data_IF_694856960997
#
_entry.id   IF_694856960997
#
_cell.length_a   1.000
_cell.length_b   1.000
_cell.length_c   1.000
_cell.angle_alpha   90.00
_cell.angle_beta   90.00
_cell.angle_gamma   90.00
#
_symmetry.space_group_name_H-M   'P 1'
#
loop_
_entity.id
_entity.type
_entity.pdbx_description
1 polymer ?
#
# COMPACT_ATOMS: atom_id res chain seq x y z
N UNK A 1 24.38 -22.08 -30.07
CA UNK A 1 23.30 -20.74 -28.88
C UNK A 1 22.72 -21.57 -28.54
N UNK A 2 23.05 -21.78 -26.66
CA UNK A 2 21.98 -22.25 -25.83
C UNK A 2 21.01 -22.12 -25.99
N UNK A 3 19.87 -22.86 -25.98
CA UNK A 3 18.48 -22.26 -26.49
C UNK A 3 17.97 -21.42 -25.25
N UNK A 4 17.35 -20.78 -25.26
CA UNK A 4 16.86 -19.28 -24.65
C UNK A 4 15.62 -20.13 -23.94
N UNK A 5 16.20 -20.43 -22.47
CA UNK A 5 15.21 -20.90 -21.52
C UNK A 5 14.29 -20.27 -21.22
N UNK A 6 13.02 -20.83 -21.72
CA UNK A 6 11.30 -19.87 -21.11
C UNK A 6 11.16 -19.64 -19.93
N UNK A 7 11.18 -18.45 -19.52
CA UNK A 7 11.21 -19.23 -17.63
C UNK A 7 9.44 -19.43 -17.91
N UNK A 8 9.46 -19.89 -16.58
CA UNK A 8 7.87 -20.45 -16.11
C UNK A 8 7.54 -18.87 -15.45
N UNK A 9 5.75 -19.81 -15.77
CA UNK A 9 5.22 -18.79 -14.87
C UNK A 9 4.79 -18.88 -13.01
N UNK A 10 4.99 -17.90 -12.50
CA UNK A 10 4.67 -18.16 -11.28
C UNK A 10 3.32 -17.84 -10.77
N UNK A 11 2.71 -17.55 -9.50
CA UNK A 11 1.97 -17.15 -8.90
C UNK A 11 1.94 -15.13 -9.22
N UNK A 12 2.99 -15.00 -8.31
CA UNK A 12 3.49 -13.60 -8.86
C UNK A 12 3.96 -13.36 -10.04
N UNK A 13 4.50 -13.81 -10.93
CA UNK A 13 4.31 -13.77 -12.31
C UNK A 13 3.17 -13.43 -12.91
N UNK A 14 2.47 -14.44 -12.79
CA UNK A 14 0.63 -14.15 -13.41
C UNK A 14 -0.09 -13.28 -12.92
N UNK A 15 0.07 -12.68 -11.70
CA UNK A 15 -0.64 -11.70 -11.92
C UNK A 15 0.35 -10.08 -12.03
N UNK A 16 1.67 -10.30 -12.01
CA UNK A 16 2.54 -8.82 -12.53
C UNK A 16 1.55 -8.85 -13.92
N UNK A 17 1.70 -9.64 -14.95
CA UNK A 17 1.36 -10.47 -16.20
C UNK A 17 0.02 -9.87 -16.59
N UNK A 18 -1.26 -10.31 -15.74
CA UNK A 18 -2.32 -9.43 -15.65
C UNK A 18 -2.37 -7.62 -15.83
N UNK A 19 -1.62 -7.47 -14.58
CA UNK A 19 -1.34 -5.84 -14.29
C UNK A 19 -0.71 -4.98 -15.74
N UNK A 20 0.17 -6.31 -16.64
CA UNK A 20 1.53 -5.20 -17.40
C UNK A 20 2.41 -6.62 -17.38
N UNK A 21 1.88 -6.78 -19.42
CA UNK A 21 2.69 -7.82 -19.98
C UNK A 21 4.28 -7.49 -20.42
N UNK A 22 4.55 -6.25 -19.91
CA UNK A 22 6.02 -5.78 -20.13
C UNK A 22 6.72 -5.56 -18.40
N UNK A 23 5.80 -5.37 -17.43
CA UNK A 23 6.07 -6.25 -16.12
C UNK A 23 6.32 -7.21 -16.38
N UNK A 24 5.80 -8.21 -16.73
CA UNK A 24 6.21 -9.61 -16.43
C UNK A 24 7.28 -9.94 -17.36
N UNK A 25 7.88 -9.60 -18.19
CA UNK A 25 8.97 -9.13 -19.47
C UNK A 25 10.40 -8.82 -18.39
N UNK A 26 10.09 -7.46 -18.05
CA UNK A 26 11.25 -7.46 -17.34
C UNK A 26 11.43 -7.96 -15.88
N UNK A 27 10.21 -8.79 -15.13
CA UNK A 27 11.00 -9.79 -14.08
C UNK A 27 11.33 -10.96 -14.87
N UNK A 28 11.11 -11.87 -15.48
CA UNK A 28 11.91 -12.33 -15.66
C UNK A 28 13.39 -12.32 -16.82
N UNK A 29 13.44 -11.28 -17.43
CA UNK A 29 14.44 -11.08 -17.88
C UNK A 29 15.80 -9.73 -17.92
N UNK A 30 15.19 -8.88 -16.82
CA UNK A 30 15.66 -7.76 -16.94
C UNK A 30 15.31 -7.29 -15.34
N UNK A 31 15.43 -8.17 -14.41
CA UNK A 31 15.65 -7.69 -13.40
C UNK A 31 16.10 -6.84 -12.29
N UNK A 32 17.02 -6.58 -12.83
CA UNK A 32 18.06 -5.45 -12.47
C UNK A 32 18.02 -4.40 -13.09
N UNK A 33 16.26 -4.15 -13.54
CA UNK A 33 15.67 -2.94 -14.14
C UNK A 33 14.75 -2.41 -12.63
N UNK A 34 14.35 -3.08 -11.91
CA UNK A 34 13.23 -3.01 -10.59
C UNK A 34 14.18 -1.90 -9.80
N UNK A 35 13.63 -1.14 -9.19
CA UNK A 35 13.54 0.03 -8.26
C UNK A 35 13.66 -1.57 -7.07
N UNK A 36 14.94 -0.87 -6.42
CA UNK A 36 14.92 -1.66 -5.16
C UNK A 36 13.90 -1.23 -4.01
N UNK A 37 14.10 -2.93 -3.34
CA UNK A 37 13.34 -2.74 -2.20
C UNK A 37 13.14 -1.69 -0.85
N UNK A 38 12.41 -0.54 -0.90
CA UNK A 38 13.02 0.28 0.62
C UNK A 38 12.43 -0.47 1.52
N UNK A 39 12.98 -0.13 2.81
CA UNK A 39 12.96 -0.41 4.09
C UNK A 39 11.34 -0.72 4.37
N UNK A 40 10.32 0.70 4.02
CA UNK A 40 9.16 0.70 4.47
C UNK A 40 8.55 -0.95 3.75
N UNK A 41 8.58 -1.36 2.48
CA UNK A 41 7.99 -2.35 1.48
C UNK A 41 8.76 -3.30 2.28
N UNK A 42 9.79 -3.55 2.44
CA UNK A 42 10.63 -5.13 3.01
C UNK A 42 9.62 -4.90 4.88
N UNK A 43 9.56 -4.32 5.29
CA UNK A 43 8.18 -4.43 6.27
C UNK A 43 6.79 -4.89 6.14
N UNK A 44 6.70 -4.48 4.98
CA UNK A 44 5.39 -4.94 4.55
C UNK A 44 5.48 -6.85 4.28
N UNK A 45 6.54 -6.68 3.60
CA UNK A 45 7.21 -8.26 3.21
C UNK A 45 6.70 -9.33 4.51
N UNK A 46 7.44 -8.27 5.45
CA UNK A 46 7.63 -9.22 7.16
C UNK A 46 6.43 -9.05 7.95
N UNK A 47 5.63 -8.45 7.50
CA UNK A 47 4.44 -8.48 8.57
C UNK A 47 3.42 -9.66 7.56
N UNK A 48 3.32 -9.45 6.58
CA UNK A 48 2.75 -10.72 5.26
C UNK A 48 3.62 -12.11 6.21
N UNK A 49 4.53 -12.13 6.18
CA UNK A 49 5.31 -13.31 6.72
C UNK A 49 4.66 -13.94 7.74
N UNK A 50 4.72 -12.83 8.81
CA UNK A 50 4.26 -12.81 10.49
C UNK A 50 2.66 -12.91 10.42
N UNK A 51 1.97 -12.84 9.19
CA UNK A 51 0.47 -13.30 9.67
C UNK A 51 0.24 -14.31 8.90
N UNK A 52 1.04 -15.05 7.79
CA UNK A 52 1.37 -16.40 7.16
C UNK A 52 1.25 -17.23 8.08
N UNK A 53 2.58 -17.42 9.17
CA UNK A 53 3.17 -17.68 10.30
C UNK A 53 2.05 -18.16 11.23
N UNK A 54 1.46 -17.00 11.74
CA UNK A 54 0.39 -17.13 12.41
C UNK A 54 -1.16 -17.74 12.26
N UNK A 55 -1.16 -17.68 11.06
CA UNK A 55 -2.69 -18.48 10.42
C UNK A 55 -2.30 -20.20 10.29
N UNK A 56 -1.27 -20.38 9.85
CA UNK A 56 -0.80 -22.08 10.52
C UNK A 56 -1.19 -22.41 12.11
N UNK A 57 -1.38 -21.51 12.65
CA UNK A 57 -1.52 -21.98 14.47
C UNK A 57 -2.56 -22.34 14.23
N UNK A 58 -3.70 -21.78 13.30
CA UNK A 58 -5.25 -22.37 13.22
C UNK A 58 -5.28 -23.56 13.04
N UNK A 59 -4.24 -24.63 12.12
CA UNK A 59 -4.31 -26.29 11.75
C UNK A 59 -3.21 -27.05 12.61
N UNK A 60 -3.18 -26.97 13.68
CA UNK A 60 -2.58 -27.56 14.79
C UNK A 60 -2.11 -29.20 13.66
N UNK A 61 -0.62 -29.68 13.72
CA UNK A 61 -0.35 -30.88 12.98
C UNK A 61 0.08 -30.88 11.84
N UNK A 62 -0.27 -29.36 11.40
CA UNK A 62 -0.02 -28.90 9.88
C UNK A 62 1.36 -29.53 9.45
N UNK A 63 1.97 -29.60 8.24
CA UNK A 63 3.20 -29.90 7.76
C UNK A 63 3.41 -28.23 6.98
N UNK A 64 4.90 -28.24 7.27
CA UNK A 64 5.44 -27.20 6.80
C UNK A 64 6.12 -27.62 5.52
N UNK A 65 6.67 -27.38 3.97
CA UNK A 65 7.27 -27.60 3.14
C UNK A 65 8.60 -26.46 3.00
N UNK A 66 9.22 -26.74 3.75
CA UNK A 66 10.28 -26.05 3.88
C UNK A 66 11.19 -25.37 2.84
N UNK A 67 10.85 -26.39 1.56
CA UNK A 67 12.56 -25.69 0.51
C UNK A 67 11.72 -24.46 -0.19
N UNK A 68 12.81 -23.76 -0.21
CA UNK A 68 12.70 -22.06 -0.63
C UNK A 68 12.05 -22.23 -1.99
N UNK A 69 12.11 -21.10 -2.70
CA UNK A 69 11.38 -20.85 -3.80
C UNK A 69 12.42 -21.34 -5.07
N UNK A 70 14.07 -21.44 -4.59
CA UNK A 70 15.07 -22.03 -5.78
C UNK A 70 14.86 -23.63 -5.98
N UNK A 71 14.46 -24.08 -5.21
CA UNK A 71 13.63 -25.83 -4.74
C UNK A 71 12.81 -26.25 -4.92
N UNK A 72 12.10 -25.73 -5.95
CA UNK A 72 10.86 -25.70 -6.03
C UNK A 72 10.13 -27.19 -6.71
N UNK A 73 11.44 -27.52 -7.43
CA UNK A 73 10.72 -29.02 -7.48
C UNK A 73 11.16 -29.82 -6.81
N UNK A 74 11.71 -29.70 -5.82
CA UNK A 74 12.08 -30.67 -4.22
C UNK A 74 10.82 -30.42 -3.50
N UNK A 75 10.41 -29.53 -3.57
CA UNK A 75 8.97 -28.92 -2.63
C UNK A 75 7.51 -29.12 -3.38
N UNK A 76 7.76 -29.54 -4.66
CA UNK A 76 6.64 -30.94 -5.16
C UNK A 76 7.05 -31.75 -4.69
N UNK A 77 7.95 -32.50 -4.83
CA UNK A 77 8.16 -33.87 -4.38
C UNK A 77 7.55 -34.37 -3.15
N UNK A 78 7.99 -32.81 -2.05
CA UNK A 78 7.83 -33.01 -0.08
C UNK A 78 6.48 -32.66 -0.20
N UNK A 79 5.90 -32.19 -0.93
CA UNK A 79 4.24 -32.02 -0.98
C UNK A 79 3.63 -33.12 -1.74
N UNK A 80 3.82 -34.23 -2.70
CA UNK A 80 3.77 -34.87 -3.16
C UNK A 80 3.63 -36.20 -1.90
N UNK A 81 4.45 -36.15 -1.10
CA UNK A 81 5.02 -36.83 0.31
C UNK A 81 3.56 -36.44 1.19
N UNK A 82 3.45 -35.19 1.45
CA UNK A 82 2.85 -35.05 2.70
C UNK A 82 1.33 -35.65 2.19
N UNK A 83 1.00 -35.18 0.72
CA UNK A 83 -0.57 -35.77 0.30
C UNK A 83 -0.69 -36.88 0.37
N UNK A 84 0.13 -37.92 0.41
CA UNK A 84 0.07 -39.01 0.34
C UNK A 84 -0.27 -39.72 1.47
N UNK A 85 0.28 -39.19 2.50
CA UNK A 85 -0.06 -39.39 4.33
C UNK A 85 -1.29 -38.95 4.61
N UNK A 86 -2.12 -39.52 4.86
CA UNK A 86 -3.59 -39.55 5.40
C UNK A 86 -3.93 -38.59 6.85
N UNK A 87 -2.82 -38.90 7.84
CA UNK A 87 -2.67 -38.14 8.79
C UNK A 87 -2.35 -36.43 8.79
N UNK A 88 -1.66 -35.77 7.80
CA UNK A 88 -1.62 -35.01 7.42
C UNK A 88 -2.72 -34.14 6.78
N UNK A 89 -2.97 -33.33 8.25
CA UNK A 89 -4.44 -32.41 7.97
C UNK A 89 -4.35 -31.68 7.71
N UNK A 90 -3.43 -31.19 7.28
CA UNK A 90 -3.10 -29.54 7.15
C UNK A 90 -1.58 -29.45 6.11
N UNK A 91 -1.13 -28.53 4.95
CA UNK A 91 -0.26 -28.76 4.20
C UNK A 91 -0.07 -26.99 4.09
N UNK A 92 0.98 -26.51 4.79
CA UNK A 92 1.73 -24.92 4.49
C UNK A 92 3.07 -24.72 3.59
N UNK A 93 2.24 -23.63 2.77
CA UNK A 93 3.38 -23.69 1.42
C UNK A 93 3.66 -24.73 0.55
N UNK A 94 2.50 -25.43 0.02
CA UNK A 94 2.34 -26.60 -0.63
C UNK A 94 2.78 -26.19 -1.92
N UNK A 95 3.74 -26.82 -2.99
CA UNK A 95 4.40 -26.32 -3.61
C UNK A 95 3.26 -27.64 -5.22
N UNK A 96 3.00 -26.90 -6.25
CA UNK A 96 2.60 -27.34 -7.06
C UNK A 96 3.29 -26.85 -8.47
N UNK A 97 3.41 -27.86 -9.95
CA UNK A 97 3.69 -27.35 -10.80
C UNK A 97 1.91 -28.19 -11.79
N UNK A 98 1.41 -27.14 -12.19
CA UNK A 98 1.02 -27.71 -13.82
C UNK A 98 0.92 -26.49 -14.82
N UNK A 99 0.70 -27.25 -15.81
CA UNK A 99 0.75 -26.78 -17.23
C UNK A 99 2.16 -25.71 -17.02
N UNK A 100 3.07 -25.78 -17.03
CA UNK A 100 4.14 -24.71 -16.53
C UNK A 100 4.27 -23.49 -15.76
N UNK A 101 2.98 -23.23 -15.00
CA UNK A 101 2.68 -22.68 -14.09
C UNK A 101 2.97 -23.04 -12.23
N UNK A 102 4.07 -22.30 -11.77
CA UNK A 102 3.98 -22.84 -10.60
C UNK A 102 3.59 -22.38 -9.30
N UNK A 103 2.65 -22.59 -8.47
CA UNK A 103 1.89 -21.97 -6.86
C UNK A 103 2.57 -22.44 -5.79
N UNK A 104 2.78 -21.71 -5.02
CA UNK A 104 2.89 -22.31 -3.13
C UNK A 104 1.47 -21.28 -2.78
N UNK A 105 0.68 -22.78 -2.10
CA UNK A 105 -0.29 -22.51 -1.59
C UNK A 105 -0.41 -22.22 0.15
N UNK A 106 -0.42 -20.90 -0.01
CA UNK A 106 -0.10 -20.41 1.55
C UNK A 106 -0.72 -22.07 2.84
N UNK A 107 -1.63 -22.10 2.98
CA UNK A 107 -2.81 -23.27 3.50
C UNK A 107 -3.54 -24.13 2.51
N UNK A 108 -3.41 -25.52 2.68
CA UNK A 108 -4.10 -26.51 2.08
C UNK A 108 -4.45 -26.98 3.46
N UNK A 109 -6.09 -27.20 3.59
CA UNK A 109 -6.76 -27.75 4.63
C UNK A 109 -7.30 -29.04 3.88
N UNK A 110 -7.04 -30.13 4.40
CA UNK A 110 -7.76 -31.73 4.47
C UNK A 110 -8.79 -31.65 4.49
N UNK A 111 -10.38 -31.98 4.11
CA UNK A 111 -11.25 -32.75 4.80
C UNK A 111 -11.78 -33.99 4.86
N UNK A 112 -12.50 -34.30 5.34
CA UNK A 112 -13.07 -35.47 5.82
C UNK A 112 -13.27 -36.49 4.79
N UNK A 113 -13.88 -36.30 3.53
CA UNK A 113 -14.07 -36.69 2.32
C UNK A 113 -13.01 -36.62 1.50
N UNK A 114 -12.03 -36.22 1.96
CA UNK A 114 -10.80 -35.91 1.15
C UNK A 114 -10.87 -35.09 0.15
N UNK A 115 -11.79 -34.16 -0.12
CA UNK A 115 -11.33 -32.62 -0.19
C UNK A 115 -10.41 -31.77 0.36
N UNK A 116 -9.81 -30.73 -0.38
CA UNK A 116 -9.03 -29.96 0.34
C UNK A 116 -9.77 -28.25 0.41
N UNK A 117 -9.48 -27.41 1.41
CA UNK A 117 -9.89 -26.12 1.23
C UNK A 117 -8.91 -25.81 0.70
N UNK A 118 -8.32 -24.76 -0.57
CA UNK A 118 -7.48 -23.87 -0.37
C UNK A 118 -7.19 -22.59 -0.03
N UNK A 119 -6.40 -21.89 1.00
CA UNK A 119 -6.64 -20.68 1.76
C UNK A 119 -5.30 -19.90 1.93
N UNK A 120 -5.50 -18.69 0.98
CA UNK A 120 -4.45 -17.56 0.53
C UNK A 120 -4.66 -16.62 1.62
N UNK A 121 -3.53 -16.34 2.38
CA UNK A 121 -3.65 -15.97 3.77
C UNK A 121 -3.49 -13.93 3.39
N UNK A 122 -3.76 -13.28 3.51
CA UNK A 122 -3.46 -12.26 3.65
C UNK A 122 -3.60 -10.87 4.45
N UNK A 123 -2.35 -10.39 4.65
CA UNK A 123 -2.48 -9.33 5.94
C UNK A 123 -3.17 -7.95 6.17
N UNK A 124 -4.05 -8.23 4.79
CA UNK A 124 -5.39 -7.11 4.68
C UNK A 124 -6.33 -7.08 5.83
N UNK A 125 -7.42 -6.44 5.71
CA UNK A 125 -8.50 -6.38 6.85
C UNK A 125 -9.77 -7.19 5.92
N UNK A 126 -9.96 -7.23 4.69
CA UNK A 126 -10.42 -7.32 3.35
C UNK A 126 -9.94 -7.97 2.29
N UNK A 127 -11.05 -8.59 1.49
CA UNK A 127 -10.86 -9.00 0.32
C UNK A 127 -10.73 -8.05 -0.92
N UNK A 128 -10.09 -7.36 -1.69
CA UNK A 128 -9.87 -6.99 -2.80
C UNK A 128 -10.31 -7.56 -4.12
N UNK A 129 -10.92 -6.86 -5.32
CA UNK A 129 -11.23 -7.94 -6.15
C UNK A 129 -9.61 -7.96 -7.48
N UNK A 130 -8.84 -7.95 -6.95
CA UNK A 130 -7.60 -8.18 -7.34
C UNK A 130 -6.61 -9.27 -7.05
N UNK A 131 -7.10 -9.85 -5.50
CA UNK A 131 -6.94 -11.14 -5.37
C UNK A 131 -7.45 -12.21 -6.00
N UNK A 132 -8.78 -11.83 -7.04
CA UNK A 132 -9.30 -13.34 -7.46
C UNK A 132 -8.50 -13.78 -8.13
N UNK A 133 -7.80 -13.36 -9.39
CA UNK A 133 -6.88 -13.90 -10.11
C UNK A 133 -6.11 -14.87 -9.40
N UNK A 134 -5.28 -14.53 -8.69
CA UNK A 134 -4.07 -14.94 -7.21
C UNK A 134 -4.74 -16.30 -7.09
N UNK A 135 -6.28 -16.32 -6.01
CA UNK A 135 -6.78 -17.47 -6.18
C UNK A 135 -7.16 -18.19 -7.38
N UNK A 136 -7.77 -17.94 -8.79
CA UNK A 136 -8.13 -18.40 -9.70
C UNK A 136 -6.98 -19.17 -10.36
N UNK A 137 -5.70 -18.54 -10.32
CA UNK A 137 -4.59 -19.78 -10.73
C UNK A 137 -4.01 -20.40 -10.04
N UNK A 138 -4.35 -20.04 -8.82
CA UNK A 138 -4.24 -21.70 -8.26
C UNK A 138 -4.83 -22.68 -7.80
N UNK A 139 -6.12 -21.91 -7.75
CA UNK A 139 -7.01 -23.53 -7.79
C UNK A 139 -6.80 -24.10 -9.68
N UNK A 140 -6.32 -23.73 -10.23
CA UNK A 140 -6.35 -23.85 -11.91
C UNK A 140 -5.32 -24.83 -11.45
N UNK A 141 -4.23 -24.38 -11.12
CA UNK A 141 -2.81 -25.49 -10.94
C UNK A 141 -2.84 -26.59 -10.15
N UNK A 142 -3.84 -26.54 -9.06
CA UNK A 142 -4.27 -27.78 -7.59
C UNK A 142 -5.22 -28.36 -8.71
N UNK A 143 -6.12 -28.08 -8.86
CA UNK A 143 -7.39 -29.14 -10.01
C UNK A 143 -6.38 -29.73 -10.95
N UNK A 144 -5.76 -28.89 -12.00
CA UNK A 144 -4.70 -29.38 -12.71
C UNK A 144 -3.99 -30.40 -12.14
N UNK A 145 -3.23 -30.64 -10.97
CA UNK A 145 -2.51 -31.24 -10.25
C UNK A 145 -3.17 -32.52 -9.55
N UNK A 146 -4.65 -32.87 -10.03
CA UNK A 146 -5.65 -33.97 -9.39
C UNK A 146 -5.91 -33.83 -8.27
N UNK A 147 -6.14 -32.58 -7.00
CA UNK A 147 -7.00 -32.06 -5.65
C UNK A 147 -8.23 -31.78 -6.51
N UNK A 148 -8.85 -32.46 -5.35
CA UNK A 148 -10.21 -32.29 -5.30
C UNK A 148 -10.33 -30.94 -4.31
N UNK A 149 -10.57 -29.77 -5.02
CA UNK A 149 -10.87 -28.40 -4.04
C UNK A 149 -12.31 -28.68 -3.95
N UNK A 150 -13.13 -28.25 -2.51
CA UNK A 150 -14.04 -28.13 -1.74
C UNK A 150 -14.13 -26.41 -1.81
N UNK A 151 -13.22 -25.83 -0.62
CA UNK A 151 -13.31 -24.54 -1.31
C UNK A 151 -12.06 -23.83 -1.65
N UNK A 152 -11.95 -22.19 -2.39
CA UNK A 152 -10.80 -21.32 -2.01
C UNK A 152 -10.76 -20.08 -1.90
N UNK A 153 -10.53 -19.43 -1.38
CA UNK A 153 -10.55 -18.50 -0.29
C UNK A 153 -9.75 -17.56 -0.06
N UNK A 154 -9.72 -16.76 0.51
CA UNK A 154 -9.30 -15.40 1.50
C UNK A 154 -9.21 -15.91 2.88
N UNK A 155 -7.81 -16.10 3.51
CA UNK A 155 -7.79 -15.74 4.70
C UNK A 155 -7.72 -14.26 5.37
N UNK A 156 -7.76 -13.52 5.89
CA UNK A 156 -7.75 -12.09 6.33
C UNK A 156 -7.78 -11.82 7.61
N UNK A 157 -7.04 -10.53 8.28
CA UNK A 157 -7.46 -9.86 8.98
C UNK A 157 -8.55 -9.69 9.78
N UNK A 158 -9.50 -9.68 10.85
CA UNK A 158 -10.59 -9.15 11.21
C UNK A 158 -10.19 -7.77 11.62
N UNK A 159 -11.07 -6.94 11.00
CA UNK A 159 -10.50 -5.59 11.63
C UNK A 159 -11.61 -4.92 12.93
N UNK A 160 -12.63 -5.60 13.68
CA UNK A 160 -13.42 -5.53 14.29
C UNK A 160 -12.58 -6.70 15.50
N UNK A 161 -11.62 -7.46 15.38
CA UNK A 161 -11.09 -7.95 16.34
C UNK A 161 -10.29 -7.14 17.58
N UNK A 162 -10.78 -7.16 19.12
CA UNK A 162 -9.88 -6.24 20.01
C UNK A 162 -9.26 -6.92 20.81
N UNK A 163 -7.80 -6.80 21.06
CA UNK A 163 -6.83 -7.93 21.42
C UNK A 163 -7.35 -7.25 23.15
N UNK A 164 -7.29 -8.67 23.68
CA UNK A 164 -7.49 -8.63 25.39
C UNK A 164 -6.31 -7.95 26.30
N UNK A 165 -5.15 -8.05 25.31
CA UNK A 165 -4.08 -7.65 26.35
C UNK A 165 -3.19 -9.31 26.79
N UNK A 166 -3.80 -10.61 26.42
CA UNK A 166 -3.23 -11.62 27.00
C UNK A 166 -2.91 -12.43 25.83
N UNK A 167 -3.44 -12.90 25.05
CA UNK A 167 -3.46 -13.97 24.14
C UNK A 167 -4.14 -13.60 23.04
N UNK A 168 -3.53 -13.93 21.76
CA UNK A 168 -4.25 -13.93 20.00
C UNK A 168 -5.45 -14.93 20.13
N UNK A 169 -6.91 -14.99 20.61
CA UNK A 169 -7.71 -15.48 19.87
C UNK A 169 -7.89 -15.49 17.97
N UNK A 170 -7.04 -16.83 17.94
CA UNK A 170 -6.78 -16.77 16.34
C UNK A 170 -7.97 -16.93 15.19
N UNK A 171 -9.08 -17.47 16.07
CA UNK A 171 -9.93 -18.00 15.11
C UNK A 171 -11.14 -16.61 15.40
N UNK A 172 -10.98 -15.42 16.37
CA UNK A 172 -11.48 -14.17 16.16
C UNK A 172 -10.78 -13.42 15.41
N UNK A 173 -9.70 -13.69 15.22
CA UNK A 173 -8.35 -12.43 14.72
C UNK A 173 -8.68 -12.78 13.48
N UNK A 174 -8.25 -13.76 12.70
CA UNK A 174 -8.80 -14.60 11.06
C UNK A 174 -10.11 -14.10 11.09
N UNK A 175 -10.38 -13.89 9.76
CA UNK A 175 -11.34 -14.20 8.67
C UNK A 175 -11.35 -14.68 7.71
N UNK A 176 -12.53 -15.61 6.93
CA UNK A 176 -11.67 -16.83 6.20
C UNK A 176 -13.35 -16.11 4.73
N UNK A 177 -12.93 -15.59 3.67
CA UNK A 177 -13.93 -15.52 2.63
C UNK A 177 -14.09 -16.39 1.55
N UNK A 178 -14.94 -16.95 1.23
CA UNK A 178 -14.96 -18.29 0.39
C UNK A 178 -15.37 -17.27 -0.60
N UNK A 179 -14.32 -17.86 -1.67
CA UNK A 179 -14.62 -17.04 -2.87
C UNK A 179 -14.91 -18.15 -4.24
N UNK A 180 -15.18 -19.51 -4.12
CA UNK A 180 -15.28 -20.64 -4.76
C UNK A 180 -16.19 -20.44 -6.31
N UNK A 181 -17.51 -19.73 -6.05
CA UNK A 181 -17.87 -19.33 -6.90
C UNK A 181 -17.83 -18.54 -8.06
N UNK A 182 -17.09 -17.56 -7.10
CA UNK A 182 -15.80 -16.33 -8.52
C UNK A 182 -14.96 -17.06 -9.07
N UNK A 183 -14.27 -17.74 -8.30
CA UNK A 183 -13.02 -18.73 -9.03
C UNK A 183 -13.78 -19.49 -10.16
N UNK A 184 -14.89 -20.19 -9.58
CA UNK A 184 -15.22 -20.68 -10.74
C UNK A 184 -15.54 -20.28 -11.98
N UNK A 185 -16.05 -19.69 -11.65
CA UNK A 185 -16.88 -18.44 -13.29
C UNK A 185 -15.74 -18.02 -14.27
N UNK A 186 -14.63 -17.40 -13.39
CA UNK A 186 -13.51 -17.07 -13.97
C UNK A 186 -12.68 -18.56 -14.57
N UNK A 187 -12.69 -19.58 -14.26
CA UNK A 187 -11.88 -20.67 -14.61
C UNK A 187 -11.91 -20.83 -16.13
N UNK A 188 -12.59 -20.68 -16.75
CA UNK A 188 -12.78 -20.93 -18.52
C UNK A 188 -11.35 -19.76 -18.46
N UNK A 189 -11.43 -19.11 -18.16
CA UNK A 189 -10.39 -18.14 -19.06
C UNK A 189 -8.73 -18.12 -18.58
N UNK A 190 -9.09 -18.61 -17.61
CA UNK A 190 -7.51 -18.69 -17.00
C UNK A 190 -6.43 -19.36 -17.81
N UNK A 191 -7.12 -20.74 -18.57
CA UNK A 191 -6.16 -21.11 -19.70
C UNK A 191 -5.54 -19.96 -20.26
N UNK A 192 -6.18 -19.40 -21.55
CA UNK A 192 -6.67 -18.14 -22.46
C UNK A 192 -5.33 -17.71 -21.38
N UNK A 193 -5.69 -16.97 -20.58
CA UNK A 193 -4.37 -15.97 -19.96
C UNK A 193 -3.55 -16.61 -19.88
N UNK A 194 -2.66 -17.48 -19.51
CA UNK A 194 -1.79 -18.61 -19.27
C UNK A 194 -1.06 -18.85 -20.24
N UNK A 195 -1.72 -19.16 -21.74
CA UNK A 195 -1.11 -18.85 -22.70
C UNK A 195 -0.78 -17.86 -23.48
N UNK A 196 -1.50 -16.53 -23.23
CA UNK A 196 -1.10 -15.12 -23.62
C UNK A 196 0.13 -14.71 -22.68
N UNK A 197 0.61 -14.88 -21.62
CA UNK A 197 1.44 -14.28 -20.88
C UNK A 197 2.62 -15.24 -21.26
N UNK A 198 2.31 -16.62 -21.63
CA UNK A 198 3.40 -17.96 -21.68
C UNK A 198 3.98 -17.30 -23.31
N UNK A 199 3.03 -16.73 -24.36
CA UNK A 199 3.41 -16.50 -25.34
C UNK A 199 4.64 -15.04 -25.82
N UNK A 200 3.97 -13.89 -24.52
CA UNK A 200 5.03 -12.82 -23.97
C UNK A 200 6.10 -13.21 -24.17
N UNK A 201 6.40 -14.05 -22.75
CA UNK A 201 7.60 -14.85 -22.18
C UNK A 201 8.21 -15.99 -23.36
N UNK A 202 7.60 -16.02 -24.60
CA UNK A 202 8.38 -16.95 -25.40
C UNK A 202 8.99 -16.00 -26.56
N UNK A 203 8.14 -14.68 -26.65
CA UNK A 203 8.89 -13.79 -27.53
C UNK A 203 10.53 -13.61 -27.46
N UNK A 204 11.18 -12.63 -28.38
CA UNK A 204 12.51 -12.39 -28.47
C UNK A 204 12.55 -10.50 -27.80
N UNK A 205 11.40 -10.26 -28.09
CA UNK A 205 12.05 -8.40 -27.40
C UNK A 205 10.18 -8.23 -26.39
N UNK A 206 10.75 -7.37 -26.29
CA UNK A 206 9.60 -6.65 -24.63
C UNK A 206 8.52 -6.30 -25.48
N UNK A 207 7.20 -6.43 -25.26
CA UNK A 207 6.31 -5.98 -26.03
C UNK A 207 6.36 -4.13 -25.35
N UNK A 208 5.77 -3.51 -26.46
CA UNK A 208 5.82 -1.66 -26.83
C UNK A 208 4.58 -1.32 -25.75
N UNK A 209 4.99 -1.30 -24.37
CA UNK A 209 3.53 -0.48 -23.52
C UNK A 209 4.19 0.43 -23.01
N UNK A 210 3.54 1.71 -23.42
CA UNK A 210 3.37 2.81 -22.54
C UNK A 210 3.29 3.32 -20.93
N UNK A 211 3.79 3.42 -20.50
CA UNK A 211 3.59 4.01 -18.97
C UNK A 211 2.14 4.88 -18.82
N UNK A 212 1.56 4.45 -18.02
CA UNK A 212 0.23 5.02 -18.03
C UNK A 212 -0.39 5.06 -16.64
N UNK A 213 -1.88 5.09 -16.06
CA UNK A 213 -1.96 5.23 -14.58
C UNK A 213 -2.11 3.55 -13.99
N UNK A 214 -2.26 2.92 -14.88
CA UNK A 214 -2.37 1.81 -14.10
C UNK A 214 -1.43 1.11 -14.29
N UNK A 215 -0.33 2.12 -14.40
CA UNK A 215 1.26 1.36 -13.58
C UNK A 215 1.16 1.26 -12.53
N UNK A 216 0.58 2.01 -11.64
CA UNK A 216 0.11 2.09 -9.85
C UNK A 216 -0.82 0.96 -9.36
N UNK A 217 -1.46 0.52 -9.87
CA UNK A 217 -2.80 -0.36 -9.56
C UNK A 217 -2.83 -1.66 -10.27
N UNK A 218 -3.37 -2.45 -9.66
CA UNK A 218 -3.23 -2.71 -8.26
C UNK A 218 -2.22 -2.47 -6.98
N UNK A 219 -0.93 -3.14 -8.24
CA UNK A 219 0.41 -2.93 -7.32
C UNK A 219 0.93 -1.34 -7.93
N UNK A 220 2.00 -1.00 -7.08
CA UNK A 220 2.78 -0.40 -7.62
C UNK A 220 4.41 -1.37 -8.65
N UNK A 221 4.17 -0.72 -9.50
CA UNK A 221 4.76 -1.03 -10.74
C UNK A 221 6.50 -0.73 -10.40
N UNK A 222 7.32 -2.58 -10.11
CA UNK A 222 8.87 -2.25 -10.03
C UNK A 222 10.04 -1.96 -11.17
N UNK A 223 8.92 -1.54 -12.03
CA UNK A 223 10.07 -0.74 -13.17
C UNK A 223 9.46 0.20 -13.86
N UNK A 224 8.48 0.95 -12.30
CA UNK A 224 8.42 2.58 -13.21
C UNK A 224 9.28 3.40 -13.49
N UNK A 225 10.07 3.79 -12.61
CA UNK A 225 11.43 4.51 -12.68
C UNK A 225 12.09 4.14 -14.12
N UNK A 226 12.23 3.03 -14.38
CA UNK A 226 12.76 2.42 -15.52
C UNK A 226 12.25 2.96 -17.16
N UNK A 227 10.74 2.24 -17.16
CA UNK A 227 9.80 2.96 -18.14
C UNK A 227 9.53 4.39 -18.33
N UNK A 228 9.64 4.94 -16.64
CA UNK A 228 9.49 6.45 -17.07
C UNK A 228 10.62 7.27 -17.17
N UNK A 229 12.09 6.30 -17.44
CA UNK A 229 13.18 7.51 -17.17
C UNK A 229 13.27 8.38 -18.41
N UNK A 230 12.19 8.34 -19.69
CA UNK A 230 12.89 9.44 -20.87
C UNK A 230 11.67 10.43 -20.57
N UNK A 231 10.47 10.15 -19.82
CA UNK A 231 9.62 11.14 -20.27
C UNK A 231 9.81 12.52 -19.15
N UNK A 232 8.79 13.76 -19.89
CA UNK A 232 9.71 15.01 -19.75
C UNK A 232 9.44 15.56 -17.96
N UNK A 233 10.25 16.56 -17.33
CA UNK A 233 10.27 16.58 -16.18
C UNK A 233 8.93 17.00 -15.72
N UNK A 234 8.23 18.27 -16.42
CA UNK A 234 6.69 18.06 -16.22
C UNK A 234 5.55 17.28 -16.95
N UNK A 235 5.76 15.99 -16.79
CA UNK A 235 4.61 15.18 -17.70
C UNK A 235 3.24 15.27 -17.69
N UNK A 236 2.80 15.03 -18.28
CA UNK A 236 1.00 15.43 -18.24
C UNK A 236 0.53 14.68 -16.89
N UNK A 237 1.15 13.67 -17.19
CA UNK A 237 0.44 12.43 -15.75
C UNK A 237 0.59 13.24 -14.86
N UNK A 238 1.44 14.25 -14.28
CA UNK A 238 1.90 14.96 -13.26
C UNK A 238 0.73 15.30 -12.82
N UNK A 239 -0.35 16.23 -13.74
CA UNK A 239 -1.67 17.49 -13.74
C UNK A 239 -2.36 16.22 -12.46
N UNK A 240 -2.53 17.30 -11.48
CA UNK A 240 -3.69 16.99 -10.26
C UNK A 240 -5.01 16.81 -10.83
N UNK A 241 -5.25 15.24 -10.62
CA UNK A 241 -6.67 14.79 -10.82
C UNK A 241 -7.23 14.72 -12.35
N UNK A 242 -5.83 15.01 -13.13
CA UNK A 242 -6.28 14.46 -14.83
C UNK A 242 -6.67 13.10 -14.88
N UNK A 243 -7.58 12.95 -16.16
CA UNK A 243 -8.34 11.66 -15.95
C UNK A 243 -7.69 10.72 -17.13
N UNK A 244 -7.71 9.78 -17.30
CA UNK A 244 -6.93 8.87 -18.46
C UNK A 244 -7.34 9.06 -19.69
N UNK A 245 -8.82 9.42 -19.89
CA UNK A 245 -9.46 10.24 -20.92
C UNK A 245 -8.51 11.27 -21.79
N UNK A 246 -8.47 12.36 -20.50
CA UNK A 246 -7.64 13.63 -21.27
C UNK A 246 -6.20 13.20 -21.32
N UNK A 247 -5.56 12.29 -20.99
CA UNK A 247 -4.33 11.86 -21.36
C UNK A 247 -4.12 11.18 -22.73
N UNK A 248 -5.35 10.79 -23.22
CA UNK A 248 -5.16 9.81 -24.30
C UNK A 248 -5.23 11.10 -25.45
N UNK A 249 -6.53 11.95 -24.77
CA UNK A 249 -6.29 12.92 -25.61
C UNK A 249 -5.11 13.99 -26.14
N UNK A 250 -4.52 14.29 -25.17
CA UNK A 250 -2.87 14.48 -25.21
C UNK A 250 -2.24 13.85 -25.84
N UNK A 251 -2.10 12.82 -26.03
CA UNK A 251 -1.40 11.75 -26.32
C UNK A 251 -1.67 11.28 -27.88
N UNK A 252 -2.96 12.19 -28.46
CA UNK A 252 -3.57 11.85 -30.15
C UNK A 252 -2.78 13.37 -30.22
N UNK A 253 -2.63 13.92 -29.57
CA UNK A 253 -2.12 15.82 -30.03
C UNK A 253 -0.58 15.35 -29.97
N UNK A 254 0.00 14.71 -29.26
CA UNK A 254 1.68 14.28 -28.92
C UNK A 254 1.96 15.43 -28.10
N UNK A 255 0.75 15.34 -27.11
CA UNK A 255 1.32 16.77 -26.16
C UNK A 255 1.61 15.59 -25.22
N UNK A 256 3.10 15.76 -24.38
CA UNK A 256 3.67 14.31 -23.32
C UNK A 256 4.35 15.94 -22.41
N UNK A 257 4.43 17.22 -22.98
CA UNK A 257 4.68 17.98 -21.40
C UNK A 257 3.81 18.85 -21.33
N UNK A 258 3.32 19.35 -19.78
CA UNK A 258 2.24 20.22 -19.31
C UNK A 258 2.50 21.63 -20.02
N UNK A 259 4.37 21.99 -20.62
CA UNK A 259 4.27 23.34 -20.98
C UNK A 259 3.63 23.31 -22.51
N UNK A 260 3.53 22.35 -22.97
CA UNK A 260 2.79 22.54 -24.15
C UNK A 260 1.56 22.52 -24.52
N UNK A 261 0.78 22.13 -23.61
CA UNK A 261 -0.72 21.77 -23.48
C UNK A 261 -1.18 23.67 -23.97
N UNK A 262 -2.16 23.37 -25.13
CA UNK A 262 -2.83 24.50 -25.86
C UNK A 262 -3.78 25.26 -24.65
N UNK A 263 -3.91 26.59 -24.51
CA UNK A 263 -5.17 27.27 -23.61
C UNK A 263 -6.16 27.05 -23.82
N UNK A 264 -6.60 26.75 -25.37
CA UNK A 264 -7.83 25.85 -25.61
C UNK A 264 -8.18 24.34 -25.05
N UNK A 265 -7.34 23.64 -24.44
CA UNK A 265 -7.41 22.38 -23.79
C UNK A 265 -8.38 22.60 -22.66
N UNK A 266 -9.38 21.75 -22.66
CA UNK A 266 -10.37 22.26 -21.39
C UNK A 266 -9.48 21.26 -20.39
N UNK A 267 -9.05 22.25 -19.21
CA UNK A 267 -8.41 22.04 -17.86
C UNK A 267 -9.04 22.56 -16.76
N UNK A 268 -9.12 21.94 -15.43
CA UNK A 268 -9.95 22.18 -14.48
C UNK A 268 -8.89 23.83 -13.72
N UNK A 269 -9.56 24.73 -12.92
CA UNK A 269 -8.84 25.93 -12.28
C UNK A 269 -7.50 25.22 -11.69
N UNK A 270 -7.71 24.35 -10.44
CA UNK A 270 -5.87 23.81 -10.48
C UNK A 270 -5.13 23.49 -11.34
N UNK A 271 -5.54 22.31 -12.38
CA UNK A 271 -4.79 21.96 -13.62
C UNK A 271 -4.68 23.46 -14.47
N UNK A 272 -5.14 24.20 -14.60
CA UNK A 272 -5.23 25.83 -15.63
C UNK A 272 -3.79 26.47 -14.57
N UNK A 273 -3.73 26.47 -13.38
CA UNK A 273 -2.84 26.72 -12.65
C UNK A 273 -1.81 26.56 -12.19
N UNK A 274 -1.28 25.08 -12.65
CA UNK A 274 -0.59 24.21 -12.45
C UNK A 274 -0.04 24.78 -14.24
N UNK A 275 -0.50 24.07 -15.23
CA UNK A 275 0.34 25.08 -16.40
C UNK A 275 0.78 26.09 -16.53
N UNK A 276 -0.34 27.12 -16.17
CA UNK A 276 0.89 28.53 -16.14
C UNK A 276 2.00 28.54 -15.31
N UNK A 277 1.97 27.85 -13.97
CA UNK A 277 3.33 28.11 -13.21
C UNK A 277 3.77 27.81 -13.83
N UNK A 278 3.63 26.20 -14.67
CA UNK A 278 5.06 25.56 -14.91
C UNK A 278 5.59 26.05 -16.36
N UNK A 279 4.50 26.73 -17.52
CA UNK A 279 4.77 27.38 -18.52
C UNK A 279 5.84 28.87 -18.13
N UNK A 280 5.31 29.39 -17.30
CA UNK A 280 5.86 30.74 -17.13
C UNK A 280 7.10 30.40 -15.97
N UNK A 281 7.53 29.61 -15.38
CA UNK A 281 8.38 29.72 -14.57
C UNK A 281 8.36 30.38 -12.81
N UNK A 282 7.23 31.09 -12.95
CA UNK A 282 7.21 31.41 -11.72
C UNK A 282 5.62 31.18 -10.93
N UNK A 283 5.75 31.30 -9.47
CA UNK A 283 4.69 31.00 -8.92
C UNK A 283 3.44 31.74 -8.33
N UNK A 284 2.33 31.10 -8.45
CA UNK A 284 1.21 31.39 -7.86
C UNK A 284 0.84 31.56 -6.78
N UNK A 285 1.08 32.86 -6.22
CA UNK A 285 0.39 33.83 -4.98
C UNK A 285 -0.61 34.57 -4.80
N UNK A 286 -1.77 33.71 -4.24
CA UNK A 286 -3.15 34.90 -4.44
C UNK A 286 -3.19 36.02 -3.49
N UNK A 287 -3.26 36.89 -3.45
CA UNK A 287 -3.38 37.99 -2.82
C UNK A 287 -4.09 37.84 -1.31
N UNK A 288 -5.19 37.30 -1.18
CA UNK A 288 -6.25 36.73 0.22
C UNK A 288 -4.84 36.29 0.83
N UNK A 289 -4.20 35.26 0.55
CA UNK A 289 -3.08 34.81 1.56
C UNK A 289 -2.73 35.45 2.82
N UNK A 290 -2.84 36.81 3.06
CA UNK A 290 -1.95 37.57 3.44
C UNK A 290 -3.08 37.42 4.71
N UNK A 291 -4.32 38.10 4.44
CA UNK A 291 -5.14 38.07 5.12
C UNK A 291 -5.71 36.60 5.91
N UNK A 292 -5.66 35.27 5.16
CA UNK A 292 -5.53 34.13 5.63
C UNK A 292 -4.43 33.85 6.76
N UNK A 293 -3.16 34.27 6.14
CA UNK A 293 -2.18 33.84 7.87
C UNK A 293 -2.49 34.72 8.56
N UNK A 294 -2.79 36.19 8.73
CA UNK A 294 -2.64 37.25 9.70
C UNK A 294 -3.55 36.79 11.06
N UNK A 295 -4.61 35.47 10.66
CA UNK A 295 -5.44 34.98 11.66
C UNK A 295 -4.86 33.64 12.41
N UNK A 296 -3.74 34.44 13.41
CA UNK A 296 -3.04 33.50 14.14
C UNK A 296 -2.81 34.13 15.70
N UNK A 297 -3.51 33.28 16.85
CA UNK A 297 -2.90 33.70 18.07
C UNK A 297 -1.77 33.06 18.34
N UNK A 298 -1.14 33.96 19.17
CA UNK A 298 0.25 33.49 20.02
C UNK A 298 0.30 33.18 21.03
N UNK A 299 1.16 31.81 21.41
CA UNK A 299 2.05 31.33 20.92
C UNK A 299 1.57 30.44 19.56
N UNK A 300 2.13 30.47 18.41
CA UNK A 300 1.79 29.17 17.27
C UNK A 300 2.52 28.10 17.71
N UNK A 301 1.50 27.30 17.45
CA UNK A 301 2.42 25.75 18.06
C UNK A 301 2.40 25.00 16.14
N UNK A 302 3.84 24.78 15.97
CA UNK A 302 4.00 24.13 14.35
C UNK A 302 4.14 22.28 14.71
N UNK A 303 3.10 21.80 14.87
CA UNK A 303 3.04 19.91 15.43
C UNK A 303 2.89 18.91 14.39
N UNK A 304 3.31 17.93 14.69
CA UNK A 304 3.24 17.18 13.99
C UNK A 304 3.45 15.67 14.65
N UNK A 305 3.04 14.60 14.47
CA UNK A 305 2.98 13.44 14.90
C UNK A 305 3.43 12.40 14.23
N UNK A 306 3.94 11.02 14.60
CA UNK A 306 4.68 10.17 14.04
C UNK A 306 3.46 8.96 14.82
N UNK A 307 3.13 8.10 14.15
CA UNK A 307 2.11 6.74 14.47
C UNK A 307 2.51 5.77 13.52
N UNK A 308 2.02 4.41 14.17
CA UNK A 308 2.18 3.28 13.82
C UNK A 308 0.79 2.56 13.56
N UNK A 309 0.69 1.30 12.66
CA UNK A 309 -0.28 0.84 12.49
C UNK A 309 -0.14 -0.53 12.58
N UNK A 310 -0.25 -1.42 13.70
CA UNK A 310 0.37 -2.33 13.68
C UNK A 310 -0.51 -3.54 12.83
N UNK A 311 -0.26 -4.71 12.18
CA UNK A 311 -1.21 -5.24 11.69
C UNK A 311 -2.17 -6.84 13.03
N UNK A 312 -0.80 -6.93 13.30
CA UNK A 312 -1.18 -7.71 14.62
C UNK A 312 -0.93 -6.79 15.74
N UNK A 313 -2.56 -6.60 16.66
CA UNK A 313 -2.41 -5.48 17.70
C UNK A 313 -1.89 -6.52 18.54
N UNK A 314 -0.96 -4.71 19.31
CA UNK A 314 0.57 -5.14 20.70
C UNK A 314 -0.80 -4.75 22.08
N UNK A 315 -1.60 -3.84 22.28
CA UNK A 315 -1.96 -3.30 23.11
C UNK A 315 -3.19 -3.83 23.74
N UNK A 316 -3.74 -3.66 24.48
CA UNK A 316 -4.96 -4.28 25.25
C UNK A 316 -5.90 -3.30 24.87
N UNK A 317 -7.27 -3.25 24.29
CA UNK A 317 -8.34 -2.83 23.69
C UNK A 317 -7.81 -2.36 22.32
N UNK A 318 -7.00 -2.52 21.31
CA UNK A 318 -6.17 -2.20 19.99
C UNK A 318 -7.02 -3.43 19.26
N UNK A 319 -6.94 -3.18 17.95
CA UNK A 319 -7.56 -3.93 16.68
C UNK A 319 -6.67 -3.72 15.56
N UNK A 320 -6.78 -4.56 14.62
CA UNK A 320 -5.85 -4.56 13.56
C UNK A 320 -5.57 -3.15 12.60
N UNK A 321 -4.35 -2.87 12.54
CA UNK A 321 -4.03 -1.66 11.76
C UNK A 321 -5.08 -0.05 11.94
N UNK A 322 -5.39 -0.41 14.08
CA UNK A 322 -5.41 0.61 14.51
C UNK A 322 -4.24 1.56 14.46
N UNK A 323 -4.32 2.69 14.23
CA UNK A 323 -3.60 3.82 14.78
C UNK A 323 -3.15 4.09 15.57
N UNK A 324 -1.84 4.28 16.39
CA UNK A 324 -1.30 4.53 17.12
C UNK A 324 -0.28 5.49 17.16
N UNK A 325 -0.16 6.76 18.41
CA UNK A 325 0.34 7.58 18.20
C UNK A 325 1.60 7.30 19.08
N UNK A 326 2.70 7.57 18.85
CA UNK A 326 4.24 7.18 20.15
C UNK A 326 5.32 8.44 20.26
N UNK A 327 4.89 9.47 19.02
CA UNK A 327 5.88 10.26 18.83
C UNK A 327 5.35 11.88 18.30
N UNK A 328 5.58 12.79 19.09
CA UNK A 328 5.13 14.08 18.55
C UNK A 328 6.13 15.18 18.84
N UNK A 329 6.08 16.35 17.80
CA UNK A 329 6.81 17.46 17.69
C UNK A 329 6.46 18.35 17.83
N UNK A 330 6.42 19.62 18.64
CA UNK A 330 6.63 21.13 18.51
C UNK A 330 7.24 22.13 18.49
N UNK A 331 6.91 23.05 17.00
CA UNK A 331 8.34 24.40 16.89
C UNK A 331 7.06 25.13 17.68
N UNK A 332 7.16 25.54 18.92
CA UNK A 332 6.57 26.74 19.14
C UNK A 332 7.19 28.43 19.00
N UNK A 333 6.45 28.71 18.48
CA UNK A 333 6.92 30.79 18.06
C UNK A 333 5.88 31.34 19.20
N UNK A 334 7.32 32.19 19.79
CA UNK A 334 6.71 33.15 20.70
C UNK A 334 6.18 34.61 19.87
N UNK A 335 5.42 35.56 20.65
CA UNK A 335 5.10 36.82 19.99
C UNK A 335 6.26 37.41 19.52
N UNK A 336 7.38 37.47 20.28
CA UNK A 336 8.27 37.59 20.31
C UNK A 336 9.63 37.10 18.97
N UNK A 337 9.10 36.26 18.56
CA UNK A 337 9.93 35.64 17.30
C UNK A 337 10.30 34.70 18.56
N UNK A 338 10.53 33.97 19.21
CA UNK A 338 11.36 32.96 19.82
C UNK A 338 10.86 31.90 19.79
N UNK A 339 11.32 30.96 18.99
CA UNK A 339 11.41 29.56 18.64
C UNK A 339 11.75 28.66 20.19
N UNK A 340 10.97 27.70 20.56
CA UNK A 340 11.36 26.44 21.05
C UNK A 340 11.14 25.13 21.05
N UNK A 341 11.26 24.44 21.09
CA UNK A 341 11.35 22.92 20.29
C UNK A 341 11.30 22.45 22.03
N UNK A 342 9.80 21.27 21.21
CA UNK A 342 9.34 20.51 22.80
C UNK A 342 9.24 19.36 21.81
N UNK A 343 9.37 17.97 22.26
CA UNK A 343 8.92 16.84 21.81
C UNK A 343 8.54 15.70 23.10
N UNK A 344 7.99 14.52 22.62
CA UNK A 344 7.73 13.29 23.29
C UNK A 344 8.11 11.95 22.14
N UNK A 345 9.00 11.20 22.43
CA UNK A 345 9.18 9.77 21.86
C UNK A 345 8.86 8.47 22.99
N UNK A 346 8.06 7.81 22.62
CA UNK A 346 7.65 6.17 23.27
C UNK A 346 8.89 5.19 23.39
N UNK A 347 9.59 5.44 23.93
CA UNK A 347 11.48 4.31 23.60
C UNK A 347 11.28 3.40 24.52
N UNK A 348 10.23 3.00 25.12
CA UNK A 348 9.92 1.73 25.72
C UNK A 348 8.56 0.69 25.33
N UNK A 349 8.82 0.07 25.57
CA UNK A 349 7.90 -1.33 25.11
C UNK A 349 6.47 -0.85 25.88
N UNK A 350 6.10 0.18 25.61
CA UNK A 350 4.81 -0.28 26.27
C UNK A 350 4.03 0.86 25.56
N UNK A 351 2.65 0.90 25.90
CA UNK A 351 1.24 1.34 25.29
C UNK A 351 1.60 3.15 25.67
N UNK A 352 1.84 3.33 24.04
CA UNK A 352 2.61 5.27 24.27
C UNK A 352 1.34 6.12 24.73
N UNK A 353 -0.14 5.67 24.68
CA UNK A 353 -1.02 6.60 23.93
C UNK A 353 -1.47 7.55 25.66
N UNK A 354 -1.90 7.24 26.33
CA UNK A 354 -1.37 7.81 27.94
C UNK A 354 -0.78 8.99 28.25
N UNK A 355 0.68 8.81 28.21
CA UNK A 355 1.98 9.25 28.01
C UNK A 355 1.84 10.54 26.75
N UNK A 356 1.74 9.91 25.62
CA UNK A 356 1.41 10.77 24.51
C UNK A 356 0.53 11.98 24.94
N UNK A 357 -0.82 11.99 25.11
CA UNK A 357 -1.47 12.90 25.59
C UNK A 357 -1.41 13.75 26.75
N UNK A 358 -1.28 13.27 27.98
CA UNK A 358 -0.75 13.35 28.48
C UNK A 358 0.38 15.01 28.44
N UNK A 359 1.51 14.70 28.07
CA UNK A 359 2.35 15.60 27.72
C UNK A 359 2.05 16.22 26.47
N UNK A 360 1.48 16.25 25.44
CA UNK A 360 1.10 16.70 24.39
C UNK A 360 0.64 17.99 24.93
N UNK A 361 -0.70 17.94 26.18
CA UNK A 361 -1.88 18.53 26.50
C UNK A 361 -0.84 19.81 27.20
N UNK A 362 0.26 19.32 28.13
CA UNK A 362 1.00 19.95 28.61
C UNK A 362 1.51 20.95 27.92
N UNK A 363 2.53 20.48 27.12
CA UNK A 363 2.87 21.43 25.46
C UNK A 363 2.44 22.60 25.31
N UNK A 364 0.65 21.57 24.81
CA UNK A 364 -0.05 22.98 24.24
C UNK A 364 -0.43 24.00 24.59
N UNK A 365 -1.03 23.93 26.26
CA UNK A 365 -1.57 24.43 27.47
C UNK A 365 -3.04 24.64 26.42
N UNK A 366 -3.25 26.01 26.99
CA UNK A 366 -5.03 26.55 26.62
C UNK A 366 -5.15 27.81 25.57
N UNK A 367 -3.68 28.12 24.77
CA UNK A 367 -3.81 29.15 24.12
C UNK A 367 -2.83 29.28 22.97
N UNK A 368 -2.97 29.68 22.16
CA UNK A 368 -1.93 30.15 20.68
C UNK A 368 -3.18 28.80 19.53
N UNK A 369 -2.44 28.82 18.67
CA UNK A 369 -2.81 28.63 16.97
C UNK A 369 -2.30 27.03 17.17
N UNK A 370 -2.60 26.26 16.62
CA UNK A 370 -2.14 24.99 16.11
C UNK A 370 -1.82 25.10 14.72
N UNK A 371 -1.06 24.88 14.04
CA UNK A 371 -0.71 25.01 12.45
C UNK A 371 0.07 23.22 12.44
N UNK A 372 -0.73 22.29 11.54
CA UNK A 372 -0.40 21.52 10.90
C UNK A 372 -0.24 21.36 9.97
N UNK A 373 0.03 20.17 8.96
CA UNK A 373 -0.21 20.08 7.79
C UNK A 373 -1.40 19.84 6.99
N UNK A 374 -1.87 19.22 7.65
CA UNK A 374 -2.96 18.19 7.10
C UNK A 374 -4.47 18.17 8.35
N UNK A 375 -5.39 17.53 8.22
CA UNK A 375 -6.21 16.87 9.62
C UNK A 375 -5.70 15.90 9.55
N UNK A 376 -4.60 15.21 9.88
CA UNK A 376 -4.52 13.69 10.41
C UNK A 376 -4.09 13.93 11.62
N UNK A 377 -3.56 15.11 12.40
CA UNK A 377 -3.25 15.08 13.88
C UNK A 377 -4.29 15.39 14.52
N UNK A 378 -5.37 16.49 13.97
CA UNK A 378 -6.91 15.91 14.16
C UNK A 378 -7.41 14.81 14.45
N UNK A 379 -7.73 14.26 13.57
CA UNK A 379 -7.89 12.67 13.89
C UNK A 379 -7.69 11.98 14.68
N UNK A 380 -6.06 12.29 15.21
CA UNK A 380 -5.35 11.51 16.57
C UNK A 380 -5.95 11.98 17.54
N UNK A 381 -6.33 13.48 17.84
CA UNK A 381 -6.55 13.75 19.04
C UNK A 381 -7.95 13.35 18.89
N UNK A 382 -9.05 13.57 18.16
CA UNK A 382 -10.40 12.62 18.24
C UNK A 382 -10.09 11.25 18.71
N UNK A 383 -9.42 10.34 18.00
CA UNK A 383 -9.33 8.98 18.41
C UNK A 383 -8.45 9.05 20.39
N UNK A 384 -7.93 9.45 20.02
CA UNK A 384 -7.22 9.74 21.73
C UNK A 384 -8.28 10.36 22.92
N UNK A 385 -9.43 11.48 22.69
CA UNK A 385 -10.67 11.48 22.83
C UNK A 385 -11.17 10.88 23.51
N UNK A 386 -11.66 9.74 22.50
CA UNK A 386 -12.50 8.70 22.92
C UNK A 386 -11.88 7.91 23.90
N UNK A 387 -10.55 7.34 23.26
CA UNK A 387 -9.80 5.93 24.17
C UNK A 387 -9.26 6.52 25.80
N UNK A 388 -9.41 7.57 25.84
CA UNK A 388 -8.64 8.52 27.34
C UNK A 388 -9.78 9.20 28.24
N UNK A 389 -10.71 8.46 28.55
CA UNK A 389 -11.96 9.75 29.48
C UNK A 389 -11.69 10.40 30.27
N UNK A 390 -10.56 9.99 30.71
CA UNK A 390 -9.46 11.11 32.24
C UNK A 390 -8.95 12.78 31.01
N UNK A 391 -8.56 12.65 29.89
CA UNK A 391 -8.53 13.51 28.71
C UNK A 391 -9.22 14.11 27.64
N UNK A 392 -10.75 13.54 27.70
CA UNK A 392 -11.33 13.68 26.86
C UNK A 392 -12.06 14.72 26.44
N UNK A 393 -12.43 16.00 27.76
CA UNK A 393 -12.62 17.47 27.49
C UNK A 393 -11.12 18.01 26.89
N UNK A 394 -10.07 18.07 27.54
CA UNK A 394 -9.18 18.74 27.08
C UNK A 394 -8.86 19.02 25.72
N UNK A 395 -8.13 17.43 24.86
CA UNK A 395 -8.40 17.38 24.01
C UNK A 395 -9.58 17.64 22.78
N UNK A 396 -10.52 17.53 22.98
CA UNK A 396 -11.36 18.25 22.50
C UNK A 396 -11.50 19.21 22.36
N UNK A 397 -10.77 20.42 23.54
CA UNK A 397 -10.99 21.54 23.29
C UNK A 397 -9.67 22.33 22.39
N UNK A 398 -8.83 21.35 21.98
CA UNK A 398 -7.87 21.86 21.11
C UNK A 398 -8.34 21.50 19.92
N UNK A 399 -9.15 21.07 19.58
CA UNK A 399 -9.83 20.31 18.45
C UNK A 399 -9.92 22.24 17.34
N UNK A 400 -10.65 23.34 18.23
CA UNK A 400 -10.96 24.82 17.61
C UNK A 400 -9.91 25.31 17.27
N UNK A 401 -8.32 24.94 17.91
CA UNK A 401 -7.24 25.60 17.89
C UNK A 401 -6.37 25.45 16.14
N UNK A 402 -6.74 24.77 15.72
CA UNK A 402 -5.92 23.64 14.38
C UNK A 402 -6.80 24.47 13.32
N UNK A 403 -5.24 24.46 12.74
CA UNK A 403 -5.25 25.45 11.17
C UNK A 403 -4.79 23.98 9.94
N UNK A 404 -5.38 24.20 9.41
CA UNK A 404 -4.81 22.89 7.57
C UNK A 404 -4.05 23.88 6.77
N UNK A 405 -2.69 23.95 7.34
CA UNK A 405 -2.16 24.39 6.36
C UNK A 405 -1.71 24.27 4.74
N UNK A 406 -2.23 22.57 4.20
CA UNK A 406 -2.66 21.91 2.78
C UNK A 406 -3.68 22.56 2.43
N UNK A 407 -4.63 23.22 2.77
CA UNK A 407 -5.95 23.69 2.32
C UNK A 407 -5.79 24.84 2.32
N UNK A 408 -4.75 25.72 3.11
CA UNK A 408 -4.33 27.08 2.71
C UNK A 408 -3.40 27.14 1.79
N UNK A 409 -2.20 26.24 1.32
CA UNK A 409 -1.39 26.27 0.51
C UNK A 409 -2.28 25.70 -1.04
N UNK A 410 -2.87 24.52 -0.63
CA UNK A 410 -3.51 23.76 -2.33
C UNK A 410 -4.21 25.72 -2.87
N UNK A 411 -5.39 25.90 -2.29
CA UNK A 411 -5.76 26.77 -2.59
C UNK A 411 -5.45 28.25 -3.26
N UNK A 412 -4.56 28.88 -2.49
CA UNK A 412 -3.62 29.99 -2.35
C UNK A 412 -2.66 30.04 -2.99
N UNK A 413 -1.81 29.09 -3.11
CA UNK A 413 -0.08 29.00 -3.52
C UNK A 413 -0.13 27.83 -4.60
N UNK A 414 0.46 27.99 -5.54
CA UNK A 414 1.37 27.13 -6.64
C UNK A 414 2.94 27.32 -6.80
N UNK A 415 3.80 26.19 -6.22
CA UNK A 415 5.20 26.89 -6.92
C UNK A 415 5.68 25.66 -8.40
N UNK A 416 6.13 25.61 -9.13
CA UNK A 416 6.81 24.81 -10.51
C UNK A 416 6.78 23.60 -10.40
N UNK A 417 7.79 23.55 -9.22
CA UNK A 417 8.45 22.47 -8.76
C UNK A 417 7.38 21.05 -7.53
N UNK A 418 6.31 21.71 -7.57
CA UNK A 418 5.40 21.45 -7.04
C UNK A 418 4.93 19.70 -7.61
N UNK A 419 5.30 19.40 -9.29
CA UNK A 419 4.62 18.61 -10.09
C UNK A 419 3.12 18.28 -9.47
N UNK A 420 2.75 19.07 -9.27
CA UNK A 420 0.89 19.01 -9.36
C UNK A 420 0.23 18.11 -8.37
N UNK A 421 1.95 17.83 -7.42
CA UNK A 421 1.36 17.80 -5.45
C UNK A 421 1.18 18.68 -4.87
N UNK A 422 0.52 18.61 -3.71
CA UNK A 422 0.21 19.42 -2.88
C UNK A 422 0.59 18.68 -1.29
N UNK A 423 0.92 17.59 -1.57
CA UNK A 423 1.88 16.80 -0.15
C UNK A 423 3.13 17.59 0.68
N UNK A 424 3.09 17.80 1.81
CA UNK A 424 4.01 17.90 2.60
C UNK A 424 5.62 17.50 2.11
N UNK A 425 5.81 16.31 1.32
CA UNK A 425 7.08 16.14 0.61
C UNK A 425 7.11 16.57 -0.61
N UNK A 426 6.17 17.05 -1.64
CA UNK A 426 6.28 17.71 -2.34
C UNK A 426 6.42 19.40 -2.37
N UNK A 427 5.71 19.94 -1.14
CA UNK A 427 6.20 21.44 -1.01
C UNK A 427 7.04 21.38 -0.20
N UNK A 428 7.78 20.73 1.07
CA UNK A 428 8.75 21.06 1.66
C UNK A 428 10.31 20.61 0.98
N UNK A 429 10.25 19.40 0.19
CA UNK A 429 11.96 18.63 0.33
C UNK A 429 12.29 19.26 -1.15
N UNK A 430 11.55 20.04 -2.24
CA UNK A 430 11.96 20.34 -3.30
C UNK A 430 12.56 21.84 -2.96
N UNK A 431 12.47 22.79 -2.22
CA UNK A 431 12.32 24.45 -2.01
C UNK A 431 13.04 24.66 -1.23
N UNK A 432 13.33 23.45 -0.17
CA UNK A 432 14.16 24.22 0.78
C UNK A 432 15.57 23.22 1.12
N UNK A 433 16.01 22.60 -0.39
CA UNK A 433 16.84 21.83 0.14
C UNK A 433 17.72 22.10 -1.41
N UNK A 434 17.35 23.07 -2.42
CA UNK A 434 18.52 23.34 -2.81
C UNK A 434 19.65 23.75 -2.61
N UNK A 435 20.86 23.71 -2.78
CA UNK A 435 22.19 24.38 -2.03
C UNK A 435 22.23 25.97 -2.67
#
# INVERSE_FOLDING_TARGET
>A
MNPRKIPKLSKFRFVAGLQCPLRLWHLCYNPELATQVSPVQQAIFDIGHEVGRLATRLYPGGVLIEEDHLHHDEATKSTLAALKDQSVRAIFEGAFLYDGVRVRADILERLDDGRWNLIEVKSSTSVKDYHLPDVAVQYHVLKGSGLRIAKAGIMHLNNQYIFDGKDLDLESLFSFVDLTEEVLDIQNEIPSRIAELKEVLAGTVPPEIAPCRACNSPYSCDFWEHCTAKKPEFWVIQLSGITQKKLDQLEELGIEDIRNIPGSFPLSEIQERIRNCVASGADFIAPEITGELMDVQYPVHFLDFETISPAIPRYTGTRPYQTIPFQWSDHILSKDGTLKQREYLCEEDKDPREEFAGTLLETLGNRGTIIVYTSYEKRIIEDLAELLPQYHTELLAVLDRFKDLHALVRKHVYHPEFHGSFSLKSVCFRHWFRP
#
